data_IF_111822875899
#
_entry.id   IF_111822875899
#
_cell.length_a   1.000
_cell.length_b   1.000
_cell.length_c   1.000
_cell.angle_alpha   90.00
_cell.angle_beta   90.00
_cell.angle_gamma   90.00
#
_symmetry.space_group_name_H-M   'P 1'
#
loop_
_entity.id
_entity.type
_entity.pdbx_description
1 polymer ?
#
# COMPACT_ATOMS: atom_id res chain seq x y z
N UNK A 1 -4.63 -15.12 -16.96
CA UNK A 1 -3.74 -13.88 -17.22
C UNK A 1 -3.64 -12.89 -16.11
N UNK A 2 -2.76 -12.27 -15.49
CA UNK A 2 -2.40 -11.50 -14.39
C UNK A 2 -1.91 -10.21 -15.24
N UNK A 3 -2.27 -9.07 -14.95
CA UNK A 3 -1.32 -7.70 -15.38
C UNK A 3 -1.34 -7.21 -14.09
N UNK A 4 -0.69 -6.28 -14.37
CA UNK A 4 0.17 -5.17 -13.78
C UNK A 4 0.17 -3.97 -14.59
N UNK A 5 -0.56 -2.84 -13.85
CA UNK A 5 -0.75 -1.74 -14.61
C UNK A 5 -0.89 -0.59 -13.71
N UNK A 6 -0.11 0.82 -13.97
CA UNK A 6 -0.09 1.63 -13.52
C UNK A 6 -2.02 2.43 -13.56
N UNK A 7 -2.51 3.06 -12.50
CA UNK A 7 -3.86 3.58 -12.32
C UNK A 7 -3.64 4.47 -11.55
N UNK A 8 -4.22 5.46 -11.59
CA UNK A 8 -4.80 6.74 -10.65
C UNK A 8 -5.82 6.06 -9.98
N UNK A 9 -5.56 6.23 -8.88
CA UNK A 9 -6.86 5.28 -7.53
C UNK A 9 -6.54 6.26 -6.25
N UNK A 10 -7.67 6.31 -5.62
CA UNK A 10 -7.87 6.90 -4.29
C UNK A 10 -6.81 8.85 -4.21
N UNK A 11 -7.08 9.35 -4.92
CA UNK A 11 -6.23 10.40 -4.63
C UNK A 11 -4.99 10.12 -5.17
N UNK A 12 -4.32 9.30 -5.59
CA UNK A 12 -2.93 9.19 -6.16
C UNK A 12 -2.63 9.06 -7.48
N UNK A 13 -1.94 9.71 -8.13
CA UNK A 13 -1.46 9.68 -9.37
C UNK A 13 -0.78 8.46 -9.90
N UNK A 14 0.17 7.98 -8.87
CA UNK A 14 0.82 6.51 -8.96
C UNK A 14 0.65 5.51 -8.26
N UNK A 15 -0.03 4.42 -8.59
CA UNK A 15 -0.88 3.07 -8.06
C UNK A 15 -0.44 2.35 -9.14
N UNK A 16 -0.04 1.17 -8.36
CA UNK A 16 -0.54 0.05 -9.64
C UNK A 16 -1.28 -1.14 -8.95
N UNK A 17 -1.91 -1.17 -10.57
CA UNK A 17 -3.02 -2.32 -10.16
C UNK A 17 -2.89 -3.66 -10.75
N UNK A 18 -2.69 -4.82 -9.82
CA UNK A 18 -3.04 -6.45 -10.18
C UNK A 18 -4.11 -6.98 -10.14
N UNK A 19 -4.40 -7.02 -11.60
CA UNK A 19 -5.67 -7.93 -12.07
C UNK A 19 -5.67 -9.19 -12.74
N UNK A 20 -6.22 -10.34 -11.62
CA UNK A 20 -6.59 -11.44 -13.04
C UNK A 20 -7.76 -11.81 -13.44
N UNK A 21 -8.66 -10.71 -13.80
CA UNK A 21 -10.18 -10.45 -13.93
C UNK A 21 -11.15 -11.23 -13.26
N UNK A 22 -10.40 -11.54 -11.97
CA UNK A 22 -11.51 -11.74 -10.95
C UNK A 22 -11.75 -10.92 -10.06
N UNK A 23 -10.15 -10.45 -9.64
CA UNK A 23 -9.80 -9.85 -8.61
C UNK A 23 -9.06 -8.95 -8.75
N UNK A 24 -9.13 -7.49 -8.15
CA UNK A 24 -8.10 -6.65 -8.31
C UNK A 24 -7.68 -5.90 -6.75
N UNK A 25 -6.11 -5.92 -6.99
CA UNK A 25 -5.01 -5.31 -5.59
C UNK A 25 -4.34 -4.60 -6.30
N UNK A 26 -4.57 -3.21 -5.45
CA UNK A 26 -4.44 -1.78 -5.82
C UNK A 26 -3.09 -1.46 -4.73
N UNK A 27 -1.56 -1.14 -5.30
CA UNK A 27 -1.16 -0.76 -4.24
C UNK A 27 -0.56 0.55 -4.32
N UNK A 28 -0.32 1.30 -3.85
CA UNK A 28 0.22 2.77 -3.88
C UNK A 28 1.96 2.69 -3.36
N UNK A 29 2.47 3.77 -4.90
CA UNK A 29 3.59 4.19 -4.89
C UNK A 29 4.19 5.59 -4.43
N UNK A 30 3.20 6.39 -4.39
CA UNK A 30 3.07 7.85 -3.89
C UNK A 30 3.49 8.59 -2.64
N UNK A 31 2.99 7.05 -1.77
CA UNK A 31 2.76 6.98 0.07
C UNK A 31 3.04 5.11 -0.17
N UNK A 32 3.39 4.94 1.22
CA UNK A 32 3.15 3.65 1.54
C UNK A 32 4.88 3.03 1.85
N UNK A 33 5.09 1.23 2.53
CA UNK A 33 3.96 0.68 1.57
C UNK A 33 2.71 0.26 1.67
N UNK A 34 1.88 0.17 1.07
CA UNK A 34 0.30 -0.11 0.98
C UNK A 34 -0.25 -1.12 -0.03
N UNK A 35 -0.99 -1.76 0.56
CA UNK A 35 -1.95 -2.57 -0.25
C UNK A 35 -3.35 -1.38 -0.11
N UNK A 36 -3.90 -0.35 -0.92
CA UNK A 36 -4.92 0.03 -0.75
C UNK A 36 -6.14 -0.11 -0.80
N UNK A 37 -6.04 -1.44 -1.77
CA UNK A 37 -7.40 -1.72 -2.12
C UNK A 37 -7.54 -3.71 -2.38
N UNK A 38 -8.28 -4.49 -2.23
CA UNK A 38 -8.56 -5.20 -2.61
C UNK A 38 -10.22 -5.70 -2.77
N UNK A 39 -10.47 -6.20 -4.49
CA UNK A 39 -12.10 -6.09 -4.95
C UNK A 39 -12.09 -7.15 -5.45
N UNK A 40 -13.45 -7.55 -5.96
CA UNK A 40 -13.79 -8.68 -7.23
C UNK A 40 -13.39 -7.33 -8.27
N UNK A 41 -13.20 -8.05 -9.42
CA UNK A 41 -13.39 -6.37 -10.72
C UNK A 41 -14.30 -5.77 -10.97
N UNK A 42 -14.00 -4.52 -10.87
CA UNK A 42 -15.34 -3.57 -10.73
C UNK A 42 -16.04 -3.51 -10.06
N UNK A 43 -16.03 -4.13 -8.78
CA UNK A 43 -16.54 -4.50 -7.34
C UNK A 43 -16.11 -3.18 -6.60
N UNK A 44 -16.20 -3.67 -5.09
CA UNK A 44 -16.35 -2.45 -3.83
C UNK A 44 -14.92 -2.87 -3.26
N UNK A 45 -14.45 -2.15 -2.95
CA UNK A 45 -12.98 -2.22 -2.49
C UNK A 45 -13.16 -2.57 -0.97
N UNK A 46 -12.79 -4.05 -0.52
CA UNK A 46 -12.94 -4.56 0.91
C UNK A 46 -12.16 -3.74 1.88
N UNK A 47 -11.09 -3.24 1.63
CA UNK A 47 -10.22 -2.28 2.70
C UNK A 47 -10.72 -0.78 2.85
N UNK A 48 -10.55 -0.46 3.81
CA UNK A 48 -11.00 1.20 4.12
C UNK A 48 -9.84 1.59 3.81
N UNK A 49 -10.68 3.60 3.06
CA UNK A 49 -10.11 4.13 1.89
C UNK A 49 -10.31 5.52 3.17
N UNK A 50 -8.99 6.33 3.90
CA UNK A 50 -9.27 7.42 4.59
C UNK A 50 -8.39 8.28 3.88
N UNK A 51 -9.56 9.66 3.42
CA UNK A 51 -8.48 10.33 2.58
C UNK A 51 -7.63 11.51 3.63
N UNK A 52 -6.67 12.22 3.01
CA UNK A 52 -5.60 12.69 3.72
C UNK A 52 -6.45 14.13 4.81
N UNK A 53 -7.57 14.48 5.10
CA UNK A 53 -8.02 15.32 6.00
C UNK A 53 -7.93 14.36 7.04
N UNK A 54 -7.52 13.14 7.50
CA UNK A 54 -7.96 12.48 9.15
C UNK A 54 -6.56 12.64 8.97
N UNK A 55 -5.92 13.10 10.21
CA UNK A 55 -4.50 13.27 10.39
C UNK A 55 -4.38 12.80 11.64
N UNK A 56 -3.31 12.14 12.00
CA UNK A 56 -2.53 12.21 13.71
C UNK A 56 -1.56 12.75 13.66
N UNK A 57 -1.42 13.88 14.76
CA UNK A 57 0.23 14.43 14.85
C UNK A 57 1.25 13.74 15.73
N UNK A 58 2.19 13.16 15.53
CA UNK A 58 3.60 12.59 15.86
C UNK A 58 4.57 13.25 16.54
N UNK A 59 5.18 12.67 17.28
CA UNK A 59 6.64 13.29 17.44
C UNK A 59 7.70 13.25 16.57
N UNK A 60 7.13 12.35 15.59
CA UNK A 60 7.05 11.64 13.87
C UNK A 60 7.40 12.53 12.81
N UNK A 61 6.18 13.33 12.90
CA UNK A 61 5.81 13.91 12.04
C UNK A 61 4.11 13.66 11.90
N UNK A 62 3.46 14.08 10.21
CA UNK A 62 1.84 14.04 10.43
C UNK A 62 1.60 12.75 10.00
N UNK A 63 1.07 11.45 11.01
CA UNK A 63 0.65 10.35 9.87
C UNK A 63 -0.77 10.45 9.84
N UNK A 64 -1.05 9.73 8.27
CA UNK A 64 -2.11 9.83 7.77
C UNK A 64 -2.29 7.67 8.44
N UNK A 65 -3.91 7.69 8.43
CA UNK A 65 -4.98 6.72 8.55
C UNK A 65 -5.05 6.49 6.75
N UNK A 66 -4.18 6.32 6.02
CA UNK A 66 -4.66 6.08 4.68
C UNK A 66 -5.98 5.02 4.46
N UNK A 67 -5.27 4.12 5.62
CA UNK A 67 -6.81 3.18 5.17
C UNK A 67 -5.51 1.69 4.62
N UNK A 68 -6.32 0.73 3.82
CA UNK A 68 -5.35 -0.46 3.59
C UNK A 68 -4.63 -1.58 3.96
N UNK A 69 -4.11 -2.42 3.99
CA UNK A 69 -2.97 -2.98 4.46
C UNK A 69 -1.30 -2.20 4.42
N UNK A 70 -1.24 -2.12 5.83
CA UNK A 70 0.37 -1.51 5.85
C UNK A 70 1.10 -2.26 7.09
N UNK A 71 2.36 -2.26 6.71
CA UNK A 71 2.77 -2.86 8.13
C UNK A 71 3.24 -1.69 9.50
N UNK A 72 3.04 -2.66 10.32
CA UNK A 72 3.29 -2.27 11.90
C UNK A 72 4.23 -3.23 12.55
N UNK A 73 4.78 -2.27 13.43
CA UNK A 73 5.58 -2.79 14.31
C UNK A 73 5.13 -2.70 15.65
N UNK A 74 5.51 -4.14 16.54
CA UNK A 74 5.07 -4.35 17.67
C UNK A 74 5.87 -4.28 18.92
N UNK A 75 5.40 -4.50 20.38
CA UNK A 75 4.07 -4.03 20.38
C UNK A 75 3.94 -2.50 19.77
N UNK A 76 2.37 -1.99 19.83
CA UNK A 76 1.94 -0.35 19.51
C UNK A 76 2.62 0.33 20.45
N UNK A 77 3.44 1.19 20.12
CA UNK A 77 3.78 2.38 20.84
C UNK A 77 3.93 3.91 19.99
N UNK A 78 3.34 5.02 20.21
CA UNK A 78 3.18 6.26 19.55
C UNK A 78 4.49 6.66 20.27
N UNK A 79 5.37 7.37 19.58
CA UNK A 79 5.20 7.99 18.16
C UNK A 79 5.71 5.91 17.45
N UNK A 80 6.67 5.45 17.90
CA UNK A 80 7.25 4.31 17.21
C UNK A 80 6.09 3.92 16.21
N UNK A 81 4.83 3.34 16.20
CA UNK A 81 4.19 2.38 15.59
C UNK A 81 3.32 3.49 14.50
N UNK A 82 3.64 4.62 14.69
CA UNK A 82 2.42 5.78 13.74
C UNK A 82 3.64 6.50 13.21
N UNK A 83 4.91 5.26 12.49
CA UNK A 83 5.93 6.51 11.56
C UNK A 83 4.94 7.17 10.30
N UNK A 84 5.12 7.84 10.01
CA UNK A 84 4.58 8.76 8.51
C UNK A 84 4.95 8.13 6.90
N UNK A 85 4.04 7.64 6.70
CA UNK A 85 4.59 6.63 5.40
C UNK A 85 3.98 7.23 3.98
N UNK A 86 3.88 8.89 4.06
CA UNK A 86 3.67 10.01 3.24
C UNK A 86 4.19 10.40 1.88
N UNK A 87 5.06 9.66 1.95
CA UNK A 87 6.68 9.70 0.62
C UNK A 87 6.13 8.49 0.04
N UNK A 88 6.63 9.27 -1.03
CA UNK A 88 6.90 7.97 -2.46
C UNK A 88 8.00 7.08 -1.84
N UNK A 89 7.57 6.10 -2.25
CA UNK A 89 8.58 4.74 -2.35
C UNK A 89 9.20 4.13 -3.70
N UNK A 90 10.03 3.43 -3.44
CA UNK A 90 10.54 2.75 -4.49
C UNK A 90 10.14 1.46 -5.01
N UNK A 91 9.60 1.16 -6.18
CA UNK A 91 9.12 0.16 -6.61
C UNK A 91 9.68 -0.48 -8.16
N UNK A 92 9.60 -2.25 -7.63
CA UNK A 92 9.86 -3.22 -8.75
C UNK A 92 8.93 -3.53 -9.33
N UNK A 93 8.46 -3.63 -10.82
CA UNK A 93 7.71 -4.82 -11.41
C UNK A 93 8.64 -6.34 -11.29
N UNK A 94 8.32 -7.02 -10.35
CA UNK A 94 9.07 -8.09 -10.58
C UNK A 94 8.79 -9.38 -11.84
N UNK A 95 7.77 -9.44 -11.84
CA UNK A 95 6.81 -10.48 -12.97
C UNK A 95 5.74 -9.72 -13.51
N UNK A 96 5.22 -10.60 -14.34
CA UNK A 96 3.60 -10.12 -14.99
C UNK A 96 2.73 -10.30 -14.09
N UNK A 97 3.19 -10.49 -13.29
CA UNK A 97 1.83 -10.94 -11.73
C UNK A 97 2.26 -10.27 -10.19
N UNK A 98 3.81 -9.75 -10.50
CA UNK A 98 4.04 -9.11 -9.02
C UNK A 98 4.64 -8.10 -8.87
N UNK A 99 4.84 -7.04 -7.75
CA UNK A 99 5.65 -5.99 -7.75
C UNK A 99 6.28 -6.47 -6.04
N UNK A 100 7.00 -5.46 -6.16
CA UNK A 100 8.08 -4.84 -4.70
C UNK A 100 7.63 -3.79 -4.75
N UNK A 101 7.53 -3.24 -2.85
CA UNK A 101 7.19 -2.04 -2.64
C UNK A 101 8.50 -1.70 -1.50
N UNK A 102 9.08 -0.96 -1.40
CA UNK A 102 10.28 -0.39 -0.25
C UNK A 102 10.01 1.24 0.08
N UNK A 103 9.63 1.43 1.13
CA UNK A 103 9.58 3.15 1.78
C UNK A 103 11.29 2.95 1.64
N UNK A 104 11.68 3.82 1.51
CA UNK A 104 13.02 4.76 2.67
C UNK A 104 13.02 4.30 4.12
N UNK A 105 13.99 4.09 4.84
CA UNK A 105 14.43 4.17 5.97
C UNK A 105 13.69 4.95 6.88
N UNK A 106 13.24 4.30 7.86
CA UNK A 106 12.32 5.64 8.64
C UNK A 106 13.08 6.31 9.42
N UNK A 107 13.70 7.83 8.98
CA UNK A 107 14.27 8.27 9.86
C UNK A 107 14.47 8.66 11.78
N UNK A 108 13.18 8.35 11.99
CA UNK A 108 13.19 7.91 13.60
C UNK A 108 12.87 6.82 14.12
N UNK A 109 13.08 5.75 13.43
CA UNK A 109 13.29 4.35 13.99
C UNK A 109 14.16 3.10 13.23
N UNK A 110 14.91 3.81 12.27
CA UNK A 110 15.64 3.15 11.32
C UNK A 110 15.49 1.98 10.73
N UNK A 111 14.11 1.76 11.38
CA UNK A 111 13.47 0.75 9.81
C UNK A 111 13.41 1.36 8.74
N UNK A 112 13.45 0.13 7.36
CA UNK A 112 12.88 -0.21 6.17
C UNK A 112 11.49 -1.43 6.28
N UNK A 113 10.61 -0.83 5.44
CA UNK A 113 9.89 -1.94 5.11
C UNK A 113 9.19 -2.03 3.99
N UNK A 114 8.94 -3.55 4.10
CA UNK A 114 8.80 -3.97 2.32
C UNK A 114 7.60 -4.45 2.09
N UNK A 115 7.15 -4.55 0.87
CA UNK A 115 6.23 -5.48 0.74
C UNK A 115 6.15 -6.13 -0.53
N UNK A 116 6.50 -7.46 -0.83
CA UNK A 116 6.32 -8.24 -2.18
C UNK A 116 5.03 -8.47 -2.00
N UNK A 117 4.32 -7.98 -3.06
CA UNK A 117 2.63 -8.55 -3.99
C UNK A 117 2.57 -9.60 -4.76
N UNK A 118 1.99 -10.83 -4.97
CA UNK A 118 1.30 -11.57 -6.16
C UNK A 118 0.45 -11.87 -6.17
N UNK A 119 -0.13 -11.70 -7.49
CA UNK A 119 -1.71 -12.33 -7.58
C UNK A 119 -1.66 -13.66 -8.53
N UNK A 120 -2.07 -14.82 -8.09
CA UNK A 120 -2.29 -16.02 -8.95
C UNK A 120 -2.85 -15.78 -10.21
N UNK A 121 -3.15 -16.51 -11.36
CA UNK A 121 -4.09 -16.29 -11.81
C UNK A 121 -6.09 -16.80 -11.89
N UNK A 122 -5.83 -17.78 -11.12
CA UNK A 122 -7.03 -17.91 -10.47
C UNK A 122 -7.23 -17.82 -8.65
N UNK A 123 -8.40 -18.10 -8.48
CA UNK A 123 -8.52 -18.37 -7.16
C UNK A 123 -8.40 -19.75 -6.82
N UNK A 124 -9.21 -19.93 -5.39
CA UNK A 124 -8.85 -21.53 -4.55
C UNK A 124 -9.98 -21.95 -5.23
N UNK A 125 -10.97 -21.97 -6.00
CA UNK A 125 -11.98 -22.36 -6.43
C UNK A 125 -12.61 -22.70 -7.83
#
# INVERSE_FOLDING_TARGET
MVKVERVQYFNQPNCYMLSNGTVDVIVTTDIGPRVIAYRFTGGENILAEIGPEVVNHTKLGDWHPWGGHRLWHAPESNPRSYAPDNSPIEFEIVDNNSIRLMQPVEAGTGIEKEIFVKLDEDGTH
#
